data_IF_983334843908
#
_entry.id   IF_983334843908
#
_cell.length_a   1.000
_cell.length_b   1.000
_cell.length_c   1.000
_cell.angle_alpha   90.00
_cell.angle_beta   90.00
_cell.angle_gamma   90.00
#
_symmetry.space_group_name_H-M   'P 1'
#
loop_
_entity.id
_entity.type
_entity.pdbx_description
1 polymer ?
#
# COMPACT_ATOMS: atom_id res chain seq x y z
N UNK A 1 36.60 21.70 -38.69
CA UNK A 1 35.78 21.60 -38.53
C UNK A 1 34.97 19.78 -39.21
N UNK A 2 35.69 18.67 -38.96
CA UNK A 2 36.17 17.23 -39.15
C UNK A 2 34.08 17.01 -39.37
N UNK A 3 33.83 16.31 -40.13
CA UNK A 3 32.32 16.31 -40.34
C UNK A 3 32.09 14.73 -39.99
N UNK A 4 31.39 14.30 -38.75
CA UNK A 4 31.65 13.00 -38.43
C UNK A 4 30.66 12.70 -39.39
N UNK A 5 31.30 10.97 -40.39
CA UNK A 5 30.69 10.06 -40.96
C UNK A 5 29.46 9.75 -39.64
N UNK A 6 28.51 9.84 -40.06
CA UNK A 6 27.19 8.85 -39.60
C UNK A 6 27.44 7.71 -40.44
N UNK A 7 27.80 6.49 -40.00
CA UNK A 7 28.41 5.30 -40.26
C UNK A 7 26.71 4.32 -39.95
N UNK A 8 26.56 3.96 -40.94
CA UNK A 8 25.02 2.97 -40.51
C UNK A 8 24.98 2.14 -39.64
N UNK A 9 24.48 2.04 -38.36
CA UNK A 9 24.52 1.29 -37.23
C UNK A 9 24.43 -0.32 -38.06
N UNK A 10 25.02 -1.16 -37.66
CA UNK A 10 25.25 -2.62 -37.75
C UNK A 10 25.18 -3.46 -36.72
N UNK A 11 24.82 -4.59 -36.99
CA UNK A 11 24.43 -5.81 -36.20
C UNK A 11 26.05 -6.08 -35.44
N UNK A 12 26.64 -5.66 -35.68
CA UNK A 12 27.84 -5.87 -34.92
C UNK A 12 28.40 -4.73 -33.77
N UNK A 13 27.83 -3.18 -34.13
CA UNK A 13 27.73 -2.38 -33.34
C UNK A 13 26.87 -2.75 -31.84
N UNK A 14 25.71 -3.32 -32.57
CA UNK A 14 24.56 -4.08 -31.35
C UNK A 14 25.09 -5.05 -30.33
N UNK A 15 25.68 -6.05 -31.19
CA UNK A 15 26.28 -6.98 -30.55
C UNK A 15 28.02 -6.74 -29.45
N UNK A 16 28.54 -6.00 -30.30
CA UNK A 16 29.40 -5.24 -28.95
C UNK A 16 28.91 -4.55 -27.88
N UNK A 17 28.22 -3.94 -28.14
CA UNK A 17 27.16 -3.13 -27.19
C UNK A 17 26.29 -3.98 -25.71
N UNK A 18 25.55 -5.24 -26.20
CA UNK A 18 25.05 -5.86 -25.66
C UNK A 18 25.46 -6.87 -25.03
N UNK A 19 26.93 -7.10 -25.47
CA UNK A 19 28.06 -7.88 -24.43
C UNK A 19 27.94 -9.26 -25.22
N UNK A 20 27.28 -9.73 -26.37
CA UNK A 20 26.72 -10.61 -27.19
C UNK A 20 27.43 -11.12 -28.54
N UNK A 21 27.55 -12.26 -28.84
CA UNK A 21 27.89 -13.05 -30.50
C UNK A 21 26.61 -11.87 -31.69
N UNK A 22 27.22 -11.70 -32.49
CA UNK A 22 26.38 -11.23 -33.82
C UNK A 22 25.21 -12.32 -34.37
N UNK A 23 25.69 -13.54 -33.98
CA UNK A 23 24.12 -14.24 -34.45
C UNK A 23 23.41 -14.65 -33.41
N UNK A 24 23.60 -14.12 -32.00
CA UNK A 24 22.67 -13.95 -30.71
C UNK A 24 21.84 -12.92 -31.51
N UNK A 25 22.61 -11.44 -31.44
CA UNK A 25 21.66 -10.28 -32.32
C UNK A 25 21.01 -10.67 -33.25
N UNK A 26 21.10 -11.49 -34.56
CA UNK A 26 20.44 -11.82 -35.69
C UNK A 26 19.01 -12.84 -35.04
N UNK A 27 19.08 -13.99 -33.87
CA UNK A 27 18.63 -14.61 -33.35
C UNK A 27 17.28 -13.74 -32.64
N UNK A 28 17.71 -12.44 -31.60
CA UNK A 28 17.14 -11.64 -31.30
C UNK A 28 16.27 -11.03 -32.37
N UNK A 29 16.77 -10.13 -33.07
CA UNK A 29 16.06 -9.35 -33.86
C UNK A 29 15.13 -10.10 -35.42
N UNK A 30 15.24 -11.45 -35.39
CA UNK A 30 14.54 -12.06 -36.32
C UNK A 30 13.66 -13.24 -35.70
N UNK A 31 13.55 -12.99 -34.13
CA UNK A 31 12.57 -14.23 -33.32
C UNK A 31 12.96 -15.36 -33.49
N UNK A 32 13.93 -15.68 -33.61
CA UNK A 32 14.58 -17.10 -33.90
C UNK A 32 15.14 -17.59 -32.74
N UNK A 33 14.85 -19.16 -32.83
CA UNK A 33 15.60 -19.67 -31.64
C UNK A 33 15.07 -19.43 -30.04
N UNK A 34 15.89 -20.10 -29.22
CA UNK A 34 15.87 -19.93 -27.72
C UNK A 34 17.32 -18.90 -26.72
N UNK A 35 17.04 -17.92 -27.14
CA UNK A 35 17.48 -16.87 -26.37
C UNK A 35 16.66 -16.80 -24.93
N UNK A 36 17.54 -16.59 -24.03
CA UNK A 36 17.12 -16.12 -22.71
C UNK A 36 16.26 -14.81 -23.03
N UNK A 37 15.48 -14.10 -22.06
CA UNK A 37 14.73 -13.06 -21.52
C UNK A 37 15.69 -11.62 -21.63
N UNK A 38 16.65 -12.35 -20.60
CA UNK A 38 17.60 -11.17 -19.98
C UNK A 38 18.56 -10.91 -21.30
N UNK A 39 19.37 -11.66 -21.95
CA UNK A 39 20.01 -11.57 -23.25
C UNK A 39 19.17 -10.66 -24.47
N UNK A 40 17.53 -10.87 -24.90
CA UNK A 40 17.04 -10.41 -25.58
C UNK A 40 16.62 -8.78 -25.32
N UNK A 41 16.51 -8.82 -24.19
CA UNK A 41 16.51 -7.09 -23.73
C UNK A 41 17.52 -6.42 -23.67
N UNK A 42 18.61 -7.03 -23.49
CA UNK A 42 19.97 -5.83 -23.78
C UNK A 42 20.45 -5.95 -25.18
N UNK A 43 20.13 -6.62 -26.07
CA UNK A 43 19.88 -6.48 -27.31
C UNK A 43 18.96 -5.81 -27.85
N UNK A 44 17.72 -5.69 -27.82
CA UNK A 44 16.86 -4.85 -27.71
C UNK A 44 17.17 -3.42 -27.80
N UNK A 45 17.61 -3.37 -26.02
CA UNK A 45 18.01 -1.68 -25.56
C UNK A 45 19.07 -1.20 -26.49
N UNK A 46 20.68 -2.54 -26.34
CA UNK A 46 21.58 -1.97 -27.24
C UNK A 46 21.08 -1.38 -28.91
N UNK A 47 20.28 -1.65 -29.56
CA UNK A 47 19.37 -1.35 -30.73
C UNK A 47 19.10 -0.58 -31.05
N UNK A 48 18.29 0.12 -30.09
CA UNK A 48 17.57 1.11 -29.77
C UNK A 48 18.39 2.64 -29.06
N UNK A 49 18.74 2.27 -28.00
CA UNK A 49 20.14 3.74 -28.27
C UNK A 49 21.55 3.34 -29.05
N UNK A 50 21.71 2.56 -29.92
CA UNK A 50 22.41 2.74 -31.37
C UNK A 50 21.14 3.19 -32.24
N UNK A 51 20.01 3.63 -32.36
CA UNK A 51 19.60 4.32 -33.63
C UNK A 51 19.51 3.16 -34.59
N UNK A 52 19.32 1.80 -34.57
CA UNK A 52 19.14 0.55 -35.87
C UNK A 52 17.55 0.73 -36.79
N UNK A 53 18.21 1.40 -37.42
CA UNK A 53 16.65 1.84 -38.47
C UNK A 53 16.05 0.15 -38.65
N UNK A 54 15.42 -0.65 -37.73
CA UNK A 54 14.47 -1.38 -38.06
C UNK A 54 13.68 -1.17 -37.54
N UNK A 55 12.33 -2.46 -37.74
CA UNK A 55 11.46 -2.20 -36.81
C UNK A 55 12.01 -3.46 -35.67
N UNK A 56 11.92 -3.28 -34.73
CA UNK A 56 12.53 -3.59 -33.53
C UNK A 56 11.65 -4.94 -32.44
N UNK A 57 11.87 -5.70 -32.26
CA UNK A 57 10.99 -6.90 -31.52
C UNK A 57 10.50 -6.48 -29.99
N UNK A 58 9.74 -6.88 -29.49
CA UNK A 58 9.46 -6.31 -28.71
C UNK A 58 10.64 -7.22 -27.53
N UNK A 59 11.55 -6.54 -26.42
CA UNK A 59 11.91 -6.73 -25.62
C UNK A 59 11.90 -8.31 -24.58
N UNK A 60 10.16 -8.00 -24.48
CA UNK A 60 9.39 -9.03 -23.74
C UNK A 60 8.52 -10.32 -24.75
N UNK A 61 9.05 -12.06 -24.23
CA UNK A 61 8.18 -12.88 -25.18
C UNK A 61 6.69 -12.40 -24.73
N UNK A 62 6.69 -11.75 -24.16
CA UNK A 62 5.21 -12.19 -23.47
C UNK A 62 4.70 -10.83 -22.43
N UNK A 63 3.52 -10.20 -22.91
CA UNK A 63 3.56 -9.48 -21.61
C UNK A 63 2.81 -9.78 -20.20
N UNK A 64 2.96 -9.43 -19.00
CA UNK A 64 2.95 -10.12 -18.41
C UNK A 64 2.08 -9.35 -17.68
N UNK A 65 0.35 -9.45 -17.47
CA UNK A 65 -0.93 -9.02 -16.99
C UNK A 65 -1.12 -8.69 -15.59
N UNK A 66 -0.81 -7.97 -14.81
CA UNK A 66 -1.21 -7.62 -13.33
C UNK A 66 -2.62 -6.87 -13.42
N UNK A 67 -3.44 -7.82 -12.52
CA UNK A 67 -4.83 -7.60 -12.07
C UNK A 67 -4.69 -7.02 -10.55
N UNK A 68 -4.59 -5.50 -9.98
CA UNK A 68 -5.34 -5.16 -9.06
C UNK A 68 -6.37 -4.69 -8.43
N UNK A 69 -6.82 -6.01 -7.37
CA UNK A 69 -8.10 -5.78 -7.08
C UNK A 69 -8.26 -5.02 -5.61
N UNK A 70 -9.25 -4.58 -6.14
CA UNK A 70 -9.96 -3.32 -4.89
C UNK A 70 -11.03 -3.11 -4.43
N UNK A 71 -11.43 -3.38 -3.27
CA UNK A 71 -12.73 -3.02 -2.66
C UNK A 71 -13.24 -1.82 -2.19
N UNK A 72 -14.78 -1.51 -2.08
CA UNK A 72 -15.15 0.08 -1.62
C UNK A 72 -14.02 1.27 -1.36
N UNK A 73 -14.03 1.65 -3.34
CA UNK A 73 -12.98 2.68 -3.61
C UNK A 73 -14.24 4.03 -3.14
N UNK A 74 -15.35 4.10 -2.57
CA UNK A 74 -15.49 5.22 -2.05
C UNK A 74 -14.86 5.44 -0.54
N UNK A 75 -14.38 4.56 -0.11
CA UNK A 75 -13.04 4.69 1.20
C UNK A 75 -12.03 5.43 0.55
N UNK A 76 -11.48 6.80 1.28
CA UNK A 76 -10.18 7.74 0.79
C UNK A 76 -8.67 6.92 0.52
N UNK A 77 -8.96 5.97 1.28
CA UNK A 77 -7.17 4.74 1.10
C UNK A 77 -7.75 4.30 -0.41
N UNK A 78 -8.65 3.28 -0.62
CA UNK A 78 -8.68 2.67 -1.10
C UNK A 78 -8.81 3.51 -2.75
N UNK A 79 -9.63 4.79 -2.58
CA UNK A 79 -9.85 5.50 -3.68
C UNK A 79 -8.26 6.19 -4.43
N UNK A 80 -7.51 6.75 -3.21
CA UNK A 80 -6.09 7.37 -3.74
C UNK A 80 -5.39 5.82 -4.22
N UNK A 81 -5.25 4.95 -3.79
CA UNK A 81 -4.57 3.54 -4.36
C UNK A 81 -5.19 3.44 -5.68
N UNK A 82 -6.15 3.37 -5.95
CA UNK A 82 -7.23 3.09 -7.50
C UNK A 82 -6.65 3.93 -8.40
N UNK A 83 -6.62 5.44 -8.15
CA UNK A 83 -5.68 6.77 -8.65
C UNK A 83 -4.60 6.65 -9.12
N UNK A 84 -3.67 5.83 -8.51
CA UNK A 84 -2.36 5.45 -8.41
C UNK A 84 -2.37 4.64 -9.47
N UNK A 85 -2.87 3.48 -8.94
CA UNK A 85 -3.25 1.87 -10.32
C UNK A 85 -3.54 2.66 -11.25
N UNK A 86 -4.46 3.42 -11.68
CA UNK A 86 -4.52 4.02 -13.07
C UNK A 86 -3.92 5.28 -13.35
N UNK A 87 -2.43 5.94 -12.73
CA UNK A 87 -1.33 6.37 -13.39
C UNK A 87 -0.39 5.40 -13.64
N UNK A 88 -0.29 4.38 -12.93
CA UNK A 88 0.65 3.47 -13.46
C UNK A 88 0.02 2.60 -14.70
N UNK A 89 -0.74 2.15 -14.48
CA UNK A 89 -1.40 1.91 -15.77
C UNK A 89 -0.94 2.94 -17.28
N UNK A 90 -1.32 4.04 -17.30
CA UNK A 90 -0.87 4.80 -18.48
C UNK A 90 0.56 4.88 -18.42
N UNK A 91 1.57 4.48 -17.64
CA UNK A 91 2.87 4.50 -17.58
C UNK A 91 3.63 3.61 -17.35
N UNK A 92 3.22 2.35 -17.95
CA UNK A 92 3.70 1.07 -17.53
C UNK A 92 4.85 0.60 -18.77
N UNK A 93 5.70 0.12 -18.26
CA UNK A 93 6.80 -0.21 -19.55
C UNK A 93 6.25 -1.36 -20.37
N UNK A 94 7.19 -1.01 -21.79
CA UNK A 94 6.43 -2.16 -22.73
C UNK A 94 6.97 -4.16 -22.17
N UNK A 95 5.59 -4.88 -22.30
CA UNK A 95 5.51 -6.09 -21.96
C UNK A 95 4.85 -5.74 -20.05
N UNK A 96 4.24 -5.16 -20.16
CA UNK A 96 3.44 -5.07 -18.97
C UNK A 96 2.15 -4.30 -19.61
N UNK A 97 0.86 -5.09 -19.07
CA UNK A 97 -0.56 -4.35 -18.42
C UNK A 97 -1.37 -4.08 -16.96
N UNK A 98 -1.47 -3.49 -16.68
CA UNK A 98 -1.85 -3.28 -15.45
C UNK A 98 -3.62 -3.24 -15.17
N UNK A 99 -4.02 -3.84 -15.14
CA UNK A 99 -5.21 -3.74 -14.94
C UNK A 99 -5.68 -3.49 -13.47
N UNK A 100 -7.23 -2.92 -13.46
CA UNK A 100 -8.13 -2.47 -12.03
C UNK A 100 -9.26 -3.39 -12.12
N UNK A 101 -9.61 -3.75 -11.23
CA UNK A 101 -10.53 -4.75 -10.81
C UNK A 101 -11.57 -3.70 -9.26
N UNK A 102 -12.80 -3.77 -9.43
CA UNK A 102 -13.05 -3.04 -8.60
C UNK A 102 -14.18 -3.70 -7.84
N UNK A 103 -14.26 -4.48 -6.75
CA UNK A 103 -15.40 -5.25 -5.93
C UNK A 103 -16.46 -4.30 -5.22
N UNK A 104 -17.81 -4.52 -5.22
CA UNK A 104 -18.41 -3.75 -4.48
C UNK A 104 -19.05 -4.30 -3.24
N UNK A 105 -18.36 -5.76 -3.34
CA UNK A 105 -18.40 -6.60 -1.93
C UNK A 105 -16.82 -6.61 -1.21
N UNK A 106 -16.49 -6.54 0.14
CA UNK A 106 -15.27 -7.04 1.24
C UNK A 106 -15.82 -8.38 1.35
N UNK A 107 -16.60 -9.12 1.34
CA UNK A 107 -16.62 -10.42 2.07
C UNK A 107 -15.57 -11.74 1.34
N UNK A 108 -14.96 -12.46 2.56
CA UNK A 108 -13.96 -13.18 1.64
C UNK A 108 -14.28 -14.07 0.71
N UNK A 109 -15.53 -14.72 0.33
CA UNK A 109 -16.00 -15.52 -0.91
C UNK A 109 -16.10 -14.69 -1.99
N UNK A 110 -16.19 -13.56 -1.96
CA UNK A 110 -15.94 -12.30 -3.56
C UNK A 110 -15.09 -12.21 -3.59
N UNK A 111 -14.13 -11.58 -2.83
CA UNK A 111 -13.00 -11.74 -2.94
C UNK A 111 -12.15 -12.58 -3.31
N UNK A 112 -12.43 -13.70 -2.85
CA UNK A 112 -11.61 -15.22 -3.29
C UNK A 112 -11.89 -15.69 -4.96
N UNK A 113 -12.97 -15.46 -5.17
CA UNK A 113 -14.02 -15.89 -6.59
C UNK A 113 -13.36 -14.98 -7.46
N UNK A 114 -12.89 -13.24 -6.95
CA UNK A 114 -12.83 -12.30 -7.96
C UNK A 114 -11.00 -12.56 -8.43
N UNK A 115 -10.34 -13.06 -7.31
CA UNK A 115 -8.82 -13.57 -7.62
C UNK A 115 -8.69 -14.40 -8.07
N UNK A 116 -9.78 -15.24 -8.48
CA UNK A 116 -9.96 -16.85 -9.14
C UNK A 116 -10.26 -16.83 -10.94
N UNK A 117 -10.76 -15.03 -10.99
CA UNK A 117 -11.29 -14.99 -12.12
C UNK A 117 -10.15 -14.67 -12.98
N UNK A 118 -10.55 -14.71 -14.31
CA UNK A 118 -9.74 -14.64 -15.40
C UNK A 118 -8.16 -14.74 -15.62
N UNK A 119 -7.59 -14.78 -16.83
CA UNK A 119 -6.26 -15.22 -17.05
C UNK A 119 -5.13 -14.35 -16.59
N UNK A 120 -4.54 -13.88 -15.59
CA UNK A 120 -3.68 -12.94 -15.30
C UNK A 120 -2.63 -13.57 -14.64
N UNK A 121 -1.38 -12.82 -15.19
CA UNK A 121 0.18 -13.41 -14.52
C UNK A 121 0.56 -13.31 -13.26
N UNK A 122 -0.08 -11.61 -12.80
CA UNK A 122 0.13 -11.23 -11.26
C UNK A 122 -1.25 -11.12 -10.69
N UNK A 123 -1.40 -10.96 -9.08
CA UNK A 123 -2.82 -10.68 -9.11
C UNK A 123 -2.06 -9.70 -7.72
N UNK A 124 -2.28 -8.16 -7.09
CA UNK A 124 -2.15 -7.49 -6.07
C UNK A 124 -3.41 -7.22 -5.52
N UNK A 125 -3.65 -7.77 -4.18
CA UNK A 125 -5.14 -7.36 -3.29
C UNK A 125 -4.95 -6.99 -2.17
N UNK A 126 -6.23 -6.01 -1.62
CA UNK A 126 -6.20 -6.09 -0.22
C UNK A 126 -7.74 -7.01 0.20
N UNK A 127 -6.66 -7.76 0.87
CA UNK A 127 -7.95 -8.86 1.13
C UNK A 127 -8.04 -9.33 2.80
N UNK A 128 -8.96 -9.45 3.65
CA UNK A 128 -9.01 -10.23 4.91
C UNK A 128 -8.49 -11.39 4.87
N UNK A 129 -7.76 -11.55 6.04
CA UNK A 129 -7.18 -13.29 6.67
C UNK A 129 -7.85 -13.95 6.88
N UNK A 130 -8.68 -14.98 5.81
CA UNK A 130 -10.00 -15.74 5.73
C UNK A 130 -9.23 -17.12 5.05
N UNK A 131 -9.71 -18.00 5.53
CA UNK A 131 -9.72 -19.35 4.72
C UNK A 131 -9.79 -19.88 2.71
N UNK A 132 -10.79 -18.78 2.53
CA UNK A 132 -11.24 -18.71 1.16
C UNK A 132 -10.14 -17.79 0.67
N UNK A 133 -9.41 -16.91 1.37
CA UNK A 133 -8.53 -15.68 0.62
C UNK A 133 -7.34 -17.22 0.45
N UNK A 134 -6.72 -18.02 1.49
CA UNK A 134 -5.86 -18.37 1.48
C UNK A 134 -6.15 -19.46 0.32
N UNK A 135 -7.01 -20.19 0.66
CA UNK A 135 -7.18 -20.91 -0.61
C UNK A 135 -7.04 -20.29 -2.15
N UNK A 136 -7.37 -19.92 -2.45
CA UNK A 136 -7.16 -18.89 -3.33
C UNK A 136 -6.26 -18.29 -3.85
N UNK A 137 -5.26 -18.07 -2.72
CA UNK A 137 -3.75 -17.41 -3.10
C UNK A 137 -2.94 -18.67 -3.31
N UNK A 138 -3.12 -19.81 -2.45
CA UNK A 138 -2.59 -21.26 -3.04
C UNK A 138 -3.03 -21.94 -3.97
N UNK A 139 -4.54 -21.67 -4.65
CA UNK A 139 -4.57 -21.98 -6.24
C UNK A 139 -3.78 -20.94 -7.24
N UNK A 140 -3.42 -19.76 -6.76
CA UNK A 140 -3.03 -18.89 -7.71
C UNK A 140 -1.07 -19.52 -8.21
N UNK A 141 -0.37 -19.52 -6.81
CA UNK A 141 0.38 -20.08 -6.66
C UNK A 141 0.68 -21.22 -7.30
N UNK A 142 0.21 -22.03 -7.55
CA UNK A 142 -0.09 -23.90 -8.18
C UNK A 142 0.23 -23.27 -9.56
N UNK A 143 -0.33 -22.14 -10.31
CA UNK A 143 -0.86 -21.80 -11.37
C UNK A 143 0.52 -20.77 -11.75
N UNK A 144 1.37 -20.65 -10.92
CA UNK A 144 2.87 -19.71 -11.34
C UNK A 144 2.33 -18.24 -11.89
N UNK A 145 1.21 -17.63 -10.83
CA UNK A 145 0.54 -16.19 -10.64
C UNK A 145 1.18 -16.13 -9.42
N UNK A 146 1.74 -15.59 -9.10
CA UNK A 146 2.38 -14.60 -7.79
C UNK A 146 0.77 -13.74 -7.62
N UNK A 147 0.99 -13.90 -6.19
CA UNK A 147 0.07 -12.80 -5.29
C UNK A 147 0.71 -11.76 -4.61
N UNK A 148 0.24 -10.63 -4.13
CA UNK A 148 0.91 -9.85 -3.38
C UNK A 148 -0.12 -8.64 -2.73
N UNK A 149 0.24 -9.28 -1.84
CA UNK A 149 -1.57 -8.56 -0.22
C UNK A 149 -1.17 -6.80 -0.35
N UNK A 150 -2.14 -5.92 0.01
CA UNK A 150 -1.81 -4.43 -0.01
C UNK A 150 -2.28 -4.32 1.35
N UNK A 151 -2.36 -3.46 1.74
CA UNK A 151 -2.82 -2.54 3.23
C UNK A 151 -2.95 -3.27 4.33
N UNK A 152 -3.30 -5.03 4.07
CA UNK A 152 -3.79 -5.62 5.18
C UNK A 152 -2.96 -7.06 4.66
N UNK A 153 -1.88 -7.47 5.51
CA UNK A 153 -1.47 -8.99 5.09
C UNK A 153 -2.52 -10.17 5.31
N UNK A 154 -2.25 -11.05 4.69
CA UNK A 154 -2.60 -12.62 5.00
C UNK A 154 -1.58 -13.62 4.83
N UNK A 155 -0.87 -13.62 6.66
CA UNK A 155 0.00 -14.66 7.14
C UNK A 155 -0.15 -15.49 7.00
N UNK A 156 1.18 -16.45 6.65
CA UNK A 156 1.21 -18.23 6.32
C UNK A 156 0.76 -18.57 4.92
N UNK A 157 0.16 -17.93 4.03
CA UNK A 157 0.02 -18.46 2.99
C UNK A 157 1.35 -17.95 1.85
N UNK A 158 0.34 -19.31 0.84
CA UNK A 158 1.24 -18.61 -0.66
C UNK A 158 1.71 -17.26 -1.17
N UNK A 159 1.22 -16.34 -0.45
CA UNK A 159 1.28 -15.21 -1.30
C UNK A 159 3.36 -14.98 -1.26
N UNK A 160 3.29 -13.81 -2.76
CA UNK A 160 4.93 -13.64 -3.18
C UNK A 160 5.29 -12.73 -2.52
N UNK A 161 4.38 -11.97 -1.59
CA UNK A 161 4.77 -10.42 -0.86
C UNK A 161 3.71 -10.18 -0.21
N UNK A 162 3.95 -9.05 1.07
CA UNK A 162 2.67 -8.20 0.96
C UNK A 162 3.84 -6.73 0.63
N UNK A 163 3.09 -6.03 0.08
CA UNK A 163 3.36 -4.72 -0.11
C UNK A 163 2.47 -3.38 0.92
N UNK A 164 3.28 -3.36 2.20
CA UNK A 164 1.94 -2.42 3.23
C UNK A 164 3.15 -1.79 3.80
N UNK A 165 2.59 -0.81 5.49
CA UNK A 165 2.94 -0.57 6.38
C UNK A 165 3.17 -1.92 7.38
N UNK A 166 4.25 -1.21 8.38
CA UNK A 166 4.44 -2.09 10.00
C UNK A 166 3.27 -1.70 10.37
N UNK A 167 2.10 -2.42 10.60
CA UNK A 167 1.13 -1.69 11.63
C UNK A 167 1.37 -2.03 12.86
N UNK A 168 1.79 -3.49 13.29
CA UNK A 168 2.54 -3.02 14.82
C UNK A 168 3.34 -1.67 15.15
N UNK A 169 4.31 -1.33 14.40
CA UNK A 169 4.74 0.34 14.07
C UNK A 169 4.34 1.95 14.31
N UNK A 170 3.42 1.76 13.18
CA UNK A 170 1.85 2.29 13.17
C UNK A 170 1.44 2.88 14.81
N UNK A 171 0.80 1.56 15.27
CA UNK A 171 0.29 1.70 16.61
C UNK A 171 0.81 2.01 17.70
N UNK A 172 2.60 1.74 17.55
CA UNK A 172 4.01 2.24 18.91
C UNK A 172 3.77 3.44 18.61
N UNK A 173 3.74 3.59 17.13
CA UNK A 173 3.71 5.44 17.32
C UNK A 173 2.93 5.95 17.77
N UNK A 174 1.96 5.60 17.42
CA UNK A 174 0.69 6.71 17.78
C UNK A 174 0.16 6.50 19.47
N UNK A 175 1.17 5.83 20.30
CA UNK A 175 1.25 5.36 21.72
C UNK A 175 2.23 6.35 22.52
N UNK A 176 2.72 6.52 21.54
CA UNK A 176 4.38 6.86 21.84
C UNK A 176 3.76 8.40 21.74
N UNK A 177 3.75 9.18 20.63
CA UNK A 177 2.97 10.48 20.32
C UNK A 177 2.25 11.07 21.27
N UNK A 178 0.85 9.76 21.66
CA UNK A 178 0.01 10.35 22.42
C UNK A 178 0.63 10.58 24.01
N UNK A 179 1.33 9.69 24.07
CA UNK A 179 1.63 9.76 25.73
C UNK A 179 2.61 10.97 26.15
N UNK A 180 3.07 11.42 25.25
CA UNK A 180 3.98 12.72 25.24
C UNK A 180 3.19 14.09 25.01
N UNK A 181 2.20 13.74 24.07
CA UNK A 181 1.52 14.72 24.33
C UNK A 181 0.28 15.27 24.98
N UNK A 182 0.02 13.90 25.99
CA UNK A 182 -1.24 14.04 26.51
C UNK A 182 -1.10 15.05 28.01
N UNK A 183 -1.53 15.62 28.54
CA UNK A 183 -1.42 16.58 29.84
C UNK A 183 -1.42 15.46 30.98
N UNK A 184 -0.14 16.05 31.66
CA UNK A 184 0.10 14.86 32.93
C UNK A 184 -1.29 15.63 33.84
N UNK A 185 -1.66 14.31 34.16
CA UNK A 185 -2.80 14.11 35.74
C UNK A 185 -2.26 14.10 36.65
N UNK A 186 -2.89 14.69 37.49
CA UNK A 186 -2.56 14.11 38.85
C UNK A 186 -3.10 12.50 39.55
N UNK A 187 -3.43 11.41 38.50
CA UNK A 187 -4.06 10.20 38.02
C UNK A 187 -3.53 9.73 36.95
N UNK A 188 -4.12 8.53 36.82
CA UNK A 188 -3.94 7.69 35.52
C UNK A 188 -5.28 7.86 34.16
N UNK A 189 -4.40 8.77 33.57
CA UNK A 189 -5.27 9.78 32.40
C UNK A 189 -5.80 8.28 31.41
N UNK A 190 -6.79 7.98 30.91
CA UNK A 190 -7.11 6.92 30.26
C UNK A 190 -6.98 7.33 28.53
N UNK A 191 -7.21 6.39 27.25
CA UNK A 191 -7.00 6.62 26.85
C UNK A 191 -7.88 5.75 25.80
N UNK A 192 -8.95 5.69 24.72
CA UNK A 192 -9.76 4.57 24.03
C UNK A 192 -9.40 4.80 22.73
N UNK A 193 -9.65 3.13 22.33
CA UNK A 193 -8.99 2.60 21.15
C UNK A 193 -10.20 2.48 20.16
N UNK A 194 -10.34 3.32 18.79
CA UNK A 194 -11.52 2.83 17.93
C UNK A 194 -10.89 1.94 16.88
N UNK A 195 -11.59 1.00 16.37
CA UNK A 195 -11.49 0.69 15.43
C UNK A 195 -12.56 -0.17 14.18
N UNK A 196 -12.26 -0.60 13.38
CA UNK A 196 -13.57 -1.55 12.52
C UNK A 196 -13.83 -2.87 13.31
N UNK A 197 -13.06 -3.73 13.10
CA UNK A 197 -13.03 -4.77 14.08
C UNK A 197 -11.96 -5.39 13.75
N UNK A 198 -11.96 -6.71 14.11
CA UNK A 198 -10.53 -7.53 14.64
C UNK A 198 -10.34 -8.12 12.66
N UNK A 199 -10.92 -8.55 12.14
CA UNK A 199 -10.76 -9.18 11.07
C UNK A 199 -10.29 -9.07 9.85
N UNK A 200 -9.51 -7.78 10.44
CA UNK A 200 -8.11 -7.33 9.48
C UNK A 200 -7.18 -7.13 10.50
N UNK A 201 -6.31 -8.27 9.78
CA UNK A 201 -4.90 -8.15 10.54
C UNK A 201 -3.88 -6.86 10.41
N UNK A 202 -4.20 -5.74 9.97
CA UNK A 202 -3.88 -4.39 10.07
C UNK A 202 -4.20 -3.85 11.40
N UNK A 203 -5.65 -3.78 11.84
CA UNK A 203 -6.11 -3.36 12.94
C UNK A 203 -5.64 -3.81 14.14
N UNK A 204 -5.85 -5.32 13.96
CA UNK A 204 -5.24 -6.16 15.29
C UNK A 204 -3.88 -5.72 15.49
N UNK A 205 -3.06 -5.32 14.75
CA UNK A 205 -1.64 -5.01 14.72
C UNK A 205 -1.79 -3.90 15.28
N UNK A 206 -2.48 -2.81 15.13
CA UNK A 206 -2.28 -1.57 15.29
C UNK A 206 -2.88 -1.07 16.45
N UNK A 207 -3.57 -2.05 17.24
CA UNK A 207 -3.99 -2.06 18.70
C UNK A 207 -3.16 -2.56 19.49
N UNK A 208 -2.67 -3.64 18.95
CA UNK A 208 -1.38 -4.92 19.98
C UNK A 208 -0.16 -3.50 20.23
N UNK A 209 0.36 -2.86 18.84
CA UNK A 209 1.49 -2.51 18.85
C UNK A 209 1.41 -0.96 19.78
N UNK A 210 0.05 -0.31 19.69
CA UNK A 210 -0.50 0.92 20.50
C UNK A 210 -0.46 0.22 22.41
N UNK A 211 -1.01 -0.83 22.53
CA UNK A 211 -1.02 -1.05 23.94
C UNK A 211 0.05 -1.89 24.96
N UNK A 212 1.16 -2.38 23.54
CA UNK A 212 2.83 -2.95 24.22
C UNK A 212 3.25 -1.48 24.19
N UNK A 213 3.45 -0.38 23.48
CA UNK A 213 3.76 0.69 23.62
C UNK A 213 3.46 1.67 24.93
N UNK A 214 2.17 1.92 25.02
CA UNK A 214 1.21 2.43 26.24
C UNK A 214 1.87 1.78 27.59
N UNK A 215 1.55 0.53 27.47
CA UNK A 215 2.57 -0.06 28.91
C UNK A 215 4.24 0.09 29.08
N UNK A 216 4.48 0.13 28.01
CA UNK A 216 6.30 0.15 28.21
C UNK A 216 6.78 1.77 28.57
N UNK A 217 5.81 2.56 27.95
CA UNK A 217 6.25 3.84 28.42
C UNK A 217 6.03 4.41 29.85
N UNK A 218 5.09 3.80 30.55
CA UNK A 218 4.49 4.15 31.73
C UNK A 218 4.15 5.34 32.17
N UNK A 219 3.78 6.32 31.02
CA UNK A 219 4.21 7.98 31.62
C UNK A 219 2.57 7.84 32.36
N UNK A 220 1.74 7.36 33.03
CA UNK A 220 0.40 7.29 33.59
C UNK A 220 -0.81 7.49 33.23
N UNK A 221 -0.55 6.50 31.80
CA UNK A 221 -1.59 6.38 30.34
C UNK A 221 -1.99 4.83 30.75
N UNK A 222 -3.46 4.38 30.77
CA UNK A 222 -4.13 3.61 30.33
C UNK A 222 -4.95 3.28 29.49
N UNK A 223 -5.10 2.34 28.68
CA UNK A 223 -5.82 1.92 27.57
C UNK A 223 -7.11 1.28 28.48
N UNK A 224 -8.42 2.52 28.01
CA UNK A 224 -9.62 2.05 28.78
C UNK A 224 -10.88 1.20 28.47
N UNK A 225 -10.87 1.33 27.04
CA UNK A 225 -11.38 0.51 25.95
C UNK A 225 -11.28 0.41 24.65
N UNK A 226 -11.55 -0.75 23.80
CA UNK A 226 -11.26 -0.94 22.63
C UNK A 226 -13.17 -0.88 21.71
N UNK A 227 -13.37 0.31 20.85
CA UNK A 227 -14.46 0.89 20.77
C UNK A 227 -14.78 -0.18 19.52
N UNK A 228 -15.53 -0.68 18.71
CA UNK A 228 -15.22 -1.62 17.42
C UNK A 228 -16.67 -0.96 16.80
N UNK A 229 -16.53 0.32 16.05
CA UNK A 229 -17.38 1.32 15.21
C UNK A 229 -17.26 0.75 13.94
N UNK A 230 -16.85 -0.37 13.21
CA UNK A 230 -16.99 -1.32 12.02
C UNK A 230 -16.76 -0.10 10.85
N UNK A 231 -16.02 0.92 10.90
CA UNK A 231 -16.01 2.14 10.03
C UNK A 231 -17.09 3.09 9.57
N UNK A 232 -17.54 2.38 10.46
CA UNK A 232 -19.26 3.43 10.17
C UNK A 232 -19.24 4.45 11.17
N UNK A 233 -19.45 5.90 10.82
CA UNK A 233 -19.30 7.34 11.24
C UNK A 233 -20.22 7.45 12.13
N UNK A 234 -21.75 7.01 11.74
CA UNK A 234 -22.61 7.44 12.70
C UNK A 234 -22.51 6.13 13.97
N UNK A 235 -22.21 4.88 13.90
CA UNK A 235 -21.78 4.28 14.81
C UNK A 235 -20.71 3.91 15.47
N UNK A 236 -20.03 4.56 15.08
CA UNK A 236 -18.39 4.92 15.55
C UNK A 236 -18.89 6.16 16.54
N UNK A 237 -19.68 7.36 16.14
CA UNK A 237 -19.81 8.52 16.87
C UNK A 237 -21.31 7.65 18.25
N UNK A 238 -22.04 7.40 18.10
CA UNK A 238 -23.03 6.71 19.11
C UNK A 238 -22.26 5.91 19.97
N UNK A 239 -21.34 5.06 19.78
CA UNK A 239 -20.72 4.22 20.64
C UNK A 239 -19.60 4.23 21.21
N UNK A 240 -18.55 5.80 20.47
CA UNK A 240 -17.69 6.72 21.44
C UNK A 240 -18.20 7.82 22.01
N UNK A 241 -19.43 8.40 22.27
CA UNK A 241 -20.41 8.99 23.12
C UNK A 241 -20.75 8.42 24.24
N UNK A 242 -21.23 6.59 24.17
CA UNK A 242 -21.59 6.47 25.28
C UNK A 242 -20.10 6.06 26.34
N UNK A 243 -18.84 5.35 25.29
CA UNK A 243 -17.80 5.22 25.61
C UNK A 243 -17.18 6.31 26.90
N UNK A 244 -16.91 7.86 26.01
CA UNK A 244 -16.58 8.66 26.87
C UNK A 244 -17.27 9.19 27.95
N UNK A 245 -19.06 8.77 27.82
CA UNK A 245 -19.45 9.08 29.39
C UNK A 245 -18.89 8.10 30.77
N UNK A 246 -18.42 7.21 29.84
CA UNK A 246 -17.94 6.31 31.22
C UNK A 246 -16.68 6.25 31.49
N UNK A 247 -16.03 6.95 30.51
CA UNK A 247 -14.64 7.50 30.99
C UNK A 247 -13.98 8.58 30.78
N UNK A 248 -14.69 9.79 31.75
CA UNK A 248 -14.88 11.30 32.15
C UNK A 248 -13.22 11.73 32.18
N UNK A 249 -12.45 10.57 32.28
CA UNK A 249 -11.21 10.97 32.67
C UNK A 249 -9.94 10.49 31.33
N UNK A 250 -10.88 10.52 29.94
CA UNK A 250 -10.15 10.09 28.79
C UNK A 250 -9.22 11.69 27.75
N UNK A 251 -8.16 11.17 27.90
CA UNK A 251 -7.54 12.23 27.38
C UNK A 251 -7.05 11.98 26.28
N UNK A 252 -7.09 10.72 25.48
CA UNK A 252 -7.28 10.60 24.11
C UNK A 252 -7.47 9.66 23.46
N UNK A 253 -7.71 9.36 22.25
CA UNK A 253 -8.92 8.57 21.40
C UNK A 253 -7.20 8.61 19.91
N UNK A 254 -7.52 6.74 20.25
CA UNK A 254 -6.83 6.02 18.67
C UNK A 254 -7.63 5.88 18.05
N UNK A 255 -8.27 6.45 16.81
CA UNK A 255 -8.72 6.09 15.38
C UNK A 255 -7.68 5.09 14.83
N UNK A 256 -7.79 3.54 15.27
CA UNK A 256 -6.74 2.66 14.51
C UNK A 256 -7.74 1.91 12.89
N UNK A 257 -9.02 2.48 12.70
CA UNK A 257 -9.87 2.41 11.36
C UNK A 257 -9.93 3.73 10.93
N UNK A 258 -10.75 3.65 9.99
CA UNK A 258 -11.32 4.83 8.75
C UNK A 258 -12.47 5.90 9.25
N UNK A 259 -13.08 5.39 10.11
CA UNK A 259 -14.10 5.80 11.34
C UNK A 259 -13.98 7.73 11.46
N UNK A 260 -12.83 8.47 11.25
CA UNK A 260 -12.45 9.48 11.42
C UNK A 260 -13.58 11.11 12.00
N UNK A 261 -14.26 10.73 10.89
CA UNK A 261 -16.02 11.50 10.82
C UNK A 261 -16.67 11.53 12.32
N UNK A 262 -17.03 10.10 12.71
CA UNK A 262 -17.29 9.74 13.48
C UNK A 262 -16.59 10.22 15.14
N UNK A 263 -15.64 10.18 14.65
CA UNK A 263 -14.19 10.18 16.62
C UNK A 263 -14.66 12.18 16.36
N UNK A 264 -14.67 12.47 15.74
CA UNK A 264 -14.44 13.93 15.47
C UNK A 264 -16.23 14.51 16.06
N UNK A 265 -17.65 14.32 15.07
CA UNK A 265 -18.46 14.17 15.75
C UNK A 265 -18.61 13.63 17.36
N UNK A 266 -18.21 12.98 17.95
CA UNK A 266 -17.92 12.81 19.11
C UNK A 266 -17.49 13.35 20.28
N UNK A 267 -16.29 13.74 19.84
CA UNK A 267 -16.01 15.04 20.51
C UNK A 267 -16.18 16.41 20.21
N UNK A 268 -16.71 16.52 19.45
CA UNK A 268 -17.63 17.74 18.87
C UNK A 268 -19.07 18.06 20.43
N UNK A 269 -19.22 16.80 20.73
CA UNK A 269 -20.11 16.69 21.89
C UNK A 269 -19.96 17.33 23.06
N UNK A 270 -18.26 17.44 23.19
CA UNK A 270 -17.82 17.96 24.31
C UNK A 270 -18.47 17.64 26.08
N UNK A 271 -18.18 16.27 25.93
CA UNK A 271 -19.35 15.30 26.91
C UNK A 271 -17.69 14.87 27.96
N UNK A 272 -16.64 15.27 27.66
CA UNK A 272 -15.43 15.48 28.45
C UNK A 272 -15.13 16.83 29.34
N UNK A 273 -14.61 17.05 30.25
CA UNK A 273 -13.90 18.33 31.03
C UNK A 273 -13.15 18.91 30.38
N UNK A 274 -12.11 18.30 29.43
CA UNK A 274 -11.20 19.06 28.61
C UNK A 274 -11.15 17.87 27.06
N UNK A 275 -10.92 18.68 25.98
CA UNK A 275 -10.49 17.93 24.96
C UNK A 275 -9.93 17.16 24.72
N UNK A 276 -9.94 15.86 24.05
CA UNK A 276 -8.92 14.90 24.25
C UNK A 276 -8.21 15.10 23.14
N UNK A 277 -7.05 14.57 22.82
CA UNK A 277 -6.26 14.31 21.65
C UNK A 277 -6.63 13.32 20.88
N UNK A 278 -6.64 13.51 19.32
CA UNK A 278 -6.82 12.67 18.74
C UNK A 278 -6.10 12.67 17.61
N UNK A 279 -5.81 11.03 17.58
CA UNK A 279 -4.86 10.51 16.62
C UNK A 279 -5.39 9.42 15.92
N UNK A 280 -5.23 9.18 14.93
CA UNK A 280 -6.31 8.69 13.60
C UNK A 280 -5.56 7.95 12.26
N UNK A 281 -5.78 7.26 11.28
CA UNK A 281 -5.26 7.20 10.30
C UNK A 281 -5.40 7.98 8.89
N UNK A 282 -4.48 7.86 8.02
CA UNK A 282 -5.36 8.69 6.32
C UNK A 282 -5.08 9.94 6.24
N UNK A 283 -4.32 10.62 5.60
CA UNK A 283 -4.51 11.94 5.30
C UNK A 283 -5.55 12.32 3.94
N UNK A 284 -6.81 12.38 4.50
CA UNK A 284 -7.72 12.38 3.23
C UNK A 284 -7.61 14.31 3.51
N UNK A 285 -8.73 14.55 2.34
CA UNK A 285 -9.57 16.46 2.43
C UNK A 285 -9.97 16.48 3.66
N UNK A 286 -10.66 15.58 4.25
CA UNK A 286 -11.49 16.00 5.72
C UNK A 286 -10.33 16.05 6.64
N UNK A 287 -9.30 14.96 7.09
CA UNK A 287 -8.72 15.12 8.19
C UNK A 287 -7.65 15.99 7.97
N UNK A 288 -7.25 16.54 6.94
CA UNK A 288 -6.50 17.81 5.96
C UNK A 288 -7.11 18.94 6.74
N UNK A 289 -7.97 19.09 6.79
CA UNK A 289 -9.16 19.94 7.33
C UNK A 289 -9.16 20.30 8.98
N UNK A 290 -9.08 18.98 9.68
CA UNK A 290 -9.62 18.68 10.85
C UNK A 290 -8.48 18.84 11.62
N UNK A 291 -6.74 18.16 11.13
CA UNK A 291 -5.18 18.86 11.14
C UNK A 291 -5.65 19.84 11.40
N UNK A 292 -5.86 20.97 10.18
CA UNK A 292 -5.55 22.80 9.98
C UNK A 292 -6.01 23.29 11.11
N UNK A 293 -7.09 22.91 11.59
CA UNK A 293 -8.02 23.45 12.24
C UNK A 293 -7.92 22.95 13.66
N UNK A 294 -6.90 22.11 14.28
CA UNK A 294 -6.53 21.26 15.60
C UNK A 294 -7.66 20.78 15.99
N UNK A 295 -8.96 20.49 15.01
CA UNK A 295 -9.80 19.36 15.45
C UNK A 295 -9.30 17.98 15.42
N UNK A 296 -8.31 17.42 14.69
CA UNK A 296 -7.20 16.25 15.16
C UNK A 296 -5.76 16.76 15.25
N UNK A 297 -5.26 15.57 16.01
CA UNK A 297 -3.98 15.86 16.60
C UNK A 297 -2.89 15.76 15.76
N UNK A 298 -2.90 14.31 15.59
CA UNK A 298 -2.32 13.91 14.23
C UNK A 298 -2.95 12.98 13.08
N UNK A 299 -2.35 12.70 12.16
CA UNK A 299 -2.59 11.38 11.12
C UNK A 299 -1.80 10.34 10.83
N UNK A 300 -1.59 9.13 10.85
CA UNK A 300 -0.11 8.76 10.75
C UNK A 300 -1.38 8.10 9.22
N UNK A 301 -0.01 8.48 8.19
CA UNK A 301 -0.49 7.84 6.86
C UNK A 301 0.17 6.98 6.38
N UNK A 302 -0.40 5.93 5.85
CA UNK A 302 0.31 4.01 5.34
C UNK A 302 0.26 4.78 3.33
N UNK A 303 0.87 5.42 3.09
CA UNK A 303 0.97 6.05 1.65
C UNK A 303 0.55 4.82 0.85
N UNK A 304 -0.71 4.48 0.31
CA UNK A 304 -1.39 3.97 -0.38
C UNK A 304 -0.61 4.05 -1.95
N UNK A 305 -0.40 4.93 -2.31
CA UNK A 305 0.17 5.56 -3.81
C UNK A 305 1.72 4.38 -3.65
N UNK A 306 2.86 4.68 -2.72
CA UNK A 306 3.65 3.78 -2.61
C UNK A 306 3.03 2.26 -2.57
N UNK A 307 2.40 1.77 -1.38
CA UNK A 307 2.18 0.52 -1.86
C UNK A 307 1.90 -0.24 -2.95
N UNK A 308 1.18 0.65 -3.59
CA UNK A 308 0.68 0.70 -5.46
C UNK A 308 2.29 0.60 -6.28
N UNK A 309 2.97 0.94 -6.07
CA UNK A 309 4.17 1.19 -6.85
C UNK A 309 5.25 -0.16 -6.46
N UNK A 310 5.02 -0.42 -5.30
CA UNK A 310 5.46 -2.09 -4.49
C UNK A 310 5.31 -2.78 -4.89
N UNK A 311 4.06 -2.80 -5.35
CA UNK A 311 3.53 -4.62 -5.43
C UNK A 311 3.73 -4.22 -7.19
N UNK A 312 3.56 -3.38 -7.77
CA UNK A 312 3.97 -3.62 -8.99
C UNK A 312 5.52 -3.58 -9.22
N UNK A 313 6.78 -3.19 -8.22
CA UNK A 313 8.09 -3.33 -8.79
C UNK A 313 8.18 -4.67 -7.90
N UNK A 314 7.47 -5.53 -7.36
CA UNK A 314 8.01 -6.80 -6.82
C UNK A 314 7.75 -7.77 -7.61
N UNK A 315 6.24 -7.64 -8.49
CA UNK A 315 6.24 -8.31 -9.59
C UNK A 315 6.68 -8.39 -10.51
N UNK A 316 7.47 -7.28 -11.19
CA UNK A 316 8.22 -6.53 -12.17
C UNK A 316 9.80 -7.25 -11.71
N UNK A 317 10.03 -7.22 -10.49
CA UNK A 317 10.96 -8.11 -10.39
C UNK A 317 11.04 -9.57 -10.32
N UNK A 318 10.27 -10.39 -10.30
CA UNK A 318 9.85 -11.73 -10.06
C UNK A 318 9.92 -12.19 -11.56
N UNK A 319 9.17 -11.01 -12.42
CA UNK A 319 9.41 -11.93 -13.81
C UNK A 319 10.24 -11.05 -14.71
N UNK A 320 11.58 -10.39 -13.72
CA UNK A 320 13.05 -10.03 -14.60
C UNK A 320 12.87 -8.85 -15.38
N UNK A 321 12.10 -8.13 -15.29
CA UNK A 321 12.07 -6.57 -15.27
C UNK A 321 13.23 -5.91 -14.42
N UNK A 322 14.19 -5.65 -15.84
CA UNK A 322 15.48 -5.09 -14.79
C UNK A 322 15.33 -3.29 -15.31
N UNK A 323 15.53 -2.35 -14.44
CA UNK A 323 15.62 -0.86 -14.35
C UNK A 323 14.54 -0.29 -14.12
N UNK A 324 13.56 -0.78 -13.83
CA UNK A 324 12.58 0.11 -12.83
C UNK A 324 12.46 0.24 -11.25
N UNK A 325 13.47 -0.77 -10.61
CA UNK A 325 12.82 -1.46 -9.56
C UNK A 325 14.61 -0.73 -9.03
N UNK A 326 14.00 0.01 -7.56
CA UNK A 326 14.85 0.18 -6.72
C UNK A 326 15.17 -1.41 -6.17
N UNK A 327 16.40 -2.12 -6.17
CA UNK A 327 16.64 -3.40 -5.37
C UNK A 327 16.09 -3.32 -4.03
N UNK A 328 14.71 -3.44 -3.86
CA UNK A 328 14.22 -4.31 -2.83
C UNK A 328 14.31 -4.98 -2.20
N UNK A 329 14.77 -5.45 -0.89
CA UNK A 329 14.63 -7.28 -0.86
C UNK A 329 13.30 -7.50 -1.14
N UNK A 330 13.31 -8.58 -1.53
CA UNK A 330 11.70 -9.11 -1.88
C UNK A 330 11.19 -9.87 -0.76
N UNK A 331 11.56 -9.57 0.57
CA UNK A 331 10.77 -9.89 1.77
C UNK A 331 10.37 -8.06 2.72
N UNK A 332 11.05 -7.06 2.16
CA UNK A 332 10.66 -6.45 3.80
C UNK A 332 9.82 -5.64 2.82
N UNK A 333 8.68 -5.54 3.45
CA UNK A 333 7.31 -4.57 2.88
C UNK A 333 7.57 -3.75 4.14
N UNK A 334 8.63 -2.44 3.82
CA UNK A 334 8.11 -1.66 4.92
C UNK A 334 8.00 -0.13 3.77
N UNK A 335 6.75 0.21 3.50
CA UNK A 335 6.07 0.84 2.95
C UNK A 335 6.28 2.34 4.53
N UNK A 336 6.72 3.02 4.23
CA UNK A 336 7.15 4.01 5.18
C UNK A 336 5.44 4.66 5.31
N UNK A 337 5.35 4.42 7.02
CA UNK A 337 4.07 5.67 7.48
C UNK A 337 4.89 7.01 7.39
N UNK A 338 3.83 7.98 7.28
CA UNK A 338 4.14 9.22 7.17
C UNK A 338 2.89 10.14 8.41
N UNK A 339 3.35 10.78 9.16
CA UNK A 339 2.94 11.72 10.24
C UNK A 339 2.67 12.91 9.74
N UNK A 340 1.20 12.99 9.78
CA UNK A 340 0.82 14.67 9.30
C UNK A 340 0.52 15.08 10.84
N UNK A 341 0.95 16.09 11.21
CA UNK A 341 0.36 17.69 12.37
C UNK A 341 -0.36 18.69 11.00
N UNK A 342 -0.48 19.72 11.79
CA UNK A 342 -0.93 20.94 11.47
C UNK A 342 0.24 21.65 10.38
N UNK A 343 1.65 21.25 11.18
CA UNK A 343 2.86 22.07 10.48
C UNK A 343 3.52 21.25 9.20
N UNK A 344 3.20 20.16 8.58
CA UNK A 344 3.56 19.67 7.87
C UNK A 344 2.68 19.04 6.47
N UNK A 345 1.45 19.80 6.74
CA UNK A 345 0.49 19.11 5.72
C UNK A 345 0.97 19.71 4.39
N UNK A 346 0.52 18.99 3.37
CA UNK A 346 0.67 19.26 2.14
C UNK A 346 -0.21 21.00 1.75
N UNK A 347 0.18 21.80 0.52
CA UNK A 347 -0.45 23.04 0.24
C UNK A 347 -1.74 22.49 -0.15
N UNK A 348 -2.00 21.69 -0.75
CA UNK A 348 -3.62 21.05 -1.09
C UNK A 348 -3.37 19.71 -0.47
N UNK A 349 -5.07 20.26 0.18
CA UNK A 349 -5.43 18.75 0.52
C UNK A 349 -5.74 17.58 -0.37
N UNK A 350 -5.23 16.29 -0.06
CA UNK A 350 -5.38 15.47 -1.26
C UNK A 350 -7.34 14.88 -1.35
N UNK A 351 -7.25 14.14 -2.26
CA UNK A 351 -8.55 14.13 -3.11
C UNK A 351 -9.07 12.70 -1.98
#
# INVERSE_FOLDING_TARGET
>A
MAKEASGKVTLQHVATKAGVGSATVDRVLNERGNVSDSVRKRVIEAARELGLRRILPSAYRRTVRINFILSRTERPLLKRMATEVGRLSQRCEEGLYIQRTLLDREDPESVAKAMLRGAYDAVAICAPDHAFVHQAIDTLARRDCPVVTLISDVPGSARLAYAGTDHVKAGRSAAFFLARMAPRLDGLGKVIVLCHDEGFQAHAERIRGFAEQLEADDLGLKLAEIVRGGDDPLLSEIKLKETLRRHPETVGIYNAGGANRGVIAAIAANLLPRRPLFLGHELTNFTWHCLRDGRMTLAIDQSPELQAQYALEVVMHHYGFEGAVRALPPYVSDVPIVLYGPQNLPDVPPD
#
